data_IF_838829799795
#
_entry.id   IF_838829799795
#
_cell.length_a   1.000
_cell.length_b   1.000
_cell.length_c   1.000
_cell.angle_alpha   90.00
_cell.angle_beta   90.00
_cell.angle_gamma   90.00
#
_symmetry.space_group_name_H-M   'P 1'
#
loop_
_entity.id
_entity.type
_entity.pdbx_description
1 polymer ?
#
# COMPACT_ATOMS: atom_id res chain seq x y z
N UNK A 1 11.73 6.10 -31.19
CA UNK A 1 11.67 4.90 -30.08
C UNK A 1 12.89 5.71 -29.58
N UNK A 2 14.16 4.83 -30.56
CA UNK A 2 15.15 5.16 -30.02
C UNK A 2 16.05 6.16 -29.81
N UNK A 3 15.39 7.69 -30.42
CA UNK A 3 15.70 8.91 -30.13
C UNK A 3 15.57 9.33 -28.79
N UNK A 4 14.79 8.41 -28.23
CA UNK A 4 14.90 8.70 -26.47
C UNK A 4 14.81 7.79 -25.45
N UNK A 5 15.12 6.92 -25.78
CA UNK A 5 15.85 5.63 -25.21
C UNK A 5 17.30 6.09 -24.23
N UNK A 6 17.65 6.84 -24.29
CA UNK A 6 19.37 7.44 -23.78
C UNK A 6 18.88 8.73 -23.14
N UNK A 7 17.74 9.00 -23.28
CA UNK A 7 17.48 10.39 -22.48
C UNK A 7 17.43 9.79 -21.02
N UNK A 8 17.74 8.77 -19.84
CA UNK A 8 16.84 9.21 -18.71
C UNK A 8 17.92 8.80 -17.62
N UNK A 9 18.28 10.01 -16.65
CA UNK A 9 19.61 9.51 -15.60
C UNK A 9 18.45 8.86 -14.21
N UNK A 10 17.58 9.01 -14.42
CA UNK A 10 16.81 7.71 -13.21
C UNK A 10 15.38 7.28 -13.87
N UNK A 11 14.90 6.53 -13.05
CA UNK A 11 13.26 5.76 -13.17
C UNK A 11 12.68 6.40 -11.77
N UNK A 12 11.62 7.42 -12.26
CA UNK A 12 10.35 7.45 -11.29
C UNK A 12 9.22 6.83 -11.44
N UNK A 13 9.10 6.09 -10.42
CA UNK A 13 7.90 5.13 -10.01
C UNK A 13 6.61 5.68 -8.85
N UNK A 14 5.73 5.48 -10.18
CA UNK A 14 4.55 5.91 -8.98
C UNK A 14 3.77 4.51 -8.86
N UNK A 15 3.76 3.90 -7.31
CA UNK A 15 2.76 2.76 -7.15
C UNK A 15 2.24 3.15 -5.71
N UNK A 16 0.92 2.75 -5.80
CA UNK A 16 -0.50 2.68 -5.20
C UNK A 16 -0.96 1.24 -4.55
N UNK A 17 -0.87 0.31 -5.42
CA UNK A 17 -1.22 -0.91 -4.74
C UNK A 17 -1.69 -1.64 -6.11
N UNK A 18 -2.55 -2.59 -5.76
CA UNK A 18 -3.20 -3.51 -6.81
C UNK A 18 -4.52 -2.93 -7.64
N UNK A 19 -4.73 -3.33 -8.86
CA UNK A 19 -5.90 -3.77 -9.51
C UNK A 19 -6.23 -5.33 -10.17
N UNK A 20 -7.20 -5.65 -9.61
CA UNK A 20 -7.86 -6.92 -9.85
C UNK A 20 -8.62 -6.54 -11.18
N UNK A 21 -8.84 -7.69 -12.17
CA UNK A 21 -9.51 -7.54 -13.17
C UNK A 21 -10.10 -8.95 -13.43
N UNK A 22 -11.33 -8.88 -14.12
CA UNK A 22 -12.68 -9.85 -14.33
C UNK A 22 -12.85 -9.38 -15.31
N UNK A 23 -12.48 -10.11 -16.57
CA UNK A 23 -13.92 -10.03 -17.64
C UNK A 23 -13.69 -8.73 -18.11
N UNK A 24 -14.64 -8.41 -18.01
CA UNK A 24 -14.79 -6.44 -18.86
C UNK A 24 -14.75 -5.81 -17.83
N UNK A 25 -14.07 -5.98 -16.72
CA UNK A 25 -13.48 -4.90 -15.93
C UNK A 25 -12.60 -5.14 -14.19
N UNK A 26 -12.66 -4.10 -13.40
CA UNK A 26 -12.13 -4.19 -12.39
C UNK A 26 -12.78 -4.49 -11.43
N UNK A 27 -12.20 -5.64 -11.19
CA UNK A 27 -13.43 -6.22 -9.60
C UNK A 27 -12.70 -5.38 -8.22
N UNK A 28 -13.89 -5.25 -7.30
CA UNK A 28 -13.55 -5.51 -5.88
C UNK A 28 -13.35 -6.74 -5.72
N UNK A 29 -12.28 -7.06 -4.81
CA UNK A 29 -12.41 -8.29 -4.00
C UNK A 29 -13.05 -7.97 -2.46
N UNK A 30 -13.58 -8.46 -2.16
CA UNK A 30 -14.58 -8.11 -0.59
C UNK A 30 -13.60 -8.41 0.13
N UNK A 31 -12.38 -9.68 0.18
CA UNK A 31 -11.36 -9.76 1.22
C UNK A 31 -10.43 -9.01 1.28
N UNK A 32 -10.18 -8.46 0.32
CA UNK A 32 -9.31 -7.32 0.15
C UNK A 32 -9.50 -5.81 0.76
N UNK A 33 -7.86 -5.63 1.95
CA UNK A 33 -7.99 -4.32 2.06
C UNK A 33 -8.11 -3.19 1.09
N UNK A 34 -8.54 -2.20 0.79
CA UNK A 34 -8.61 -1.13 -0.16
C UNK A 34 -8.63 0.45 0.32
N UNK A 35 -7.94 1.16 -0.33
CA UNK A 35 -7.77 2.63 -0.07
C UNK A 35 -9.39 3.28 -0.89
N UNK A 36 -9.74 4.22 0.11
CA UNK A 36 -10.82 5.24 -0.53
C UNK A 36 -11.27 5.03 -1.57
N UNK A 37 -10.30 5.35 -2.54
CA UNK A 37 -9.98 5.46 -3.96
C UNK A 37 -10.22 4.44 -4.74
N UNK A 38 -10.41 2.95 -3.86
CA UNK A 38 -10.28 1.56 -5.00
C UNK A 38 -9.09 1.13 -5.27
N UNK A 39 -7.90 1.53 -4.52
CA UNK A 39 -6.90 0.53 -5.42
C UNK A 39 -6.60 -0.19 -3.58
N UNK A 40 -6.68 -1.68 -4.28
CA UNK A 40 -6.09 -2.68 -3.45
C UNK A 40 -5.20 -2.86 -2.60
N UNK A 41 -4.75 -2.42 -1.41
CA UNK A 41 -3.43 -2.40 -0.25
C UNK A 41 -2.96 -3.71 -0.57
N UNK A 42 -1.55 -3.94 -1.24
CA UNK A 42 -0.49 -5.01 -1.95
C UNK A 42 0.39 -4.12 -1.86
N UNK A 43 1.49 -4.26 -0.35
CA UNK A 43 3.03 -3.65 -0.33
C UNK A 43 4.21 -5.19 -0.86
N UNK A 44 3.50 -6.16 -0.93
CA UNK A 44 4.38 -6.82 -2.08
C UNK A 44 4.42 -7.18 -3.80
N UNK A 45 3.33 -6.43 -3.85
CA UNK A 45 3.46 -6.10 -5.77
C UNK A 45 3.76 -4.77 -5.81
N UNK A 46 4.58 -3.84 -4.75
CA UNK A 46 5.58 -2.92 -4.80
C UNK A 46 7.24 -3.91 -4.86
N UNK A 47 7.69 -4.35 -3.86
CA UNK A 47 8.56 -5.29 -3.97
C UNK A 47 8.63 -6.36 -5.40
N UNK A 48 7.69 -6.95 -5.73
CA UNK A 48 7.90 -7.24 -6.95
C UNK A 48 7.86 -6.62 -8.01
N UNK A 49 7.17 -5.64 -8.52
CA UNK A 49 7.14 -4.90 -9.58
C UNK A 49 9.01 -4.34 -9.32
N UNK A 50 9.61 -3.64 -8.28
CA UNK A 50 10.77 -2.79 -8.36
C UNK A 50 11.69 -4.25 -9.01
N UNK A 51 11.75 -5.93 -8.61
CA UNK A 51 13.02 -6.70 -8.97
C UNK A 51 12.35 -6.98 -10.42
N UNK A 52 11.56 -7.01 -10.94
CA UNK A 52 10.91 -7.15 -12.33
C UNK A 52 11.55 -5.75 -13.37
N UNK A 53 11.49 -4.73 -13.07
CA UNK A 53 11.67 -3.45 -13.50
C UNK A 53 13.58 -3.19 -13.35
N UNK A 54 13.94 -4.11 -12.16
CA UNK A 54 15.55 -3.63 -12.26
C UNK A 54 16.08 -4.76 -13.46
N UNK A 55 15.29 -5.95 -13.37
CA UNK A 55 16.23 -7.11 -13.75
C UNK A 55 15.82 -6.93 -15.64
N UNK A 56 14.52 -6.08 -15.85
CA UNK A 56 14.43 -5.70 -17.30
C UNK A 56 15.49 -4.57 -17.89
N UNK A 57 15.16 -3.65 -16.60
CA UNK A 57 16.50 -2.33 -17.27
C UNK A 57 17.32 -2.23 -16.77
N UNK A 58 18.06 -3.04 -15.75
CA UNK A 58 19.32 -3.22 -15.66
C UNK A 58 20.33 -2.86 -17.10
N UNK A 59 20.36 -3.11 -18.19
CA UNK A 59 21.44 -2.29 -19.45
C UNK A 59 21.53 -1.07 -19.47
N UNK A 60 20.50 -0.15 -18.92
CA UNK A 60 20.41 0.87 -18.92
C UNK A 60 21.67 1.49 -17.59
N UNK A 61 21.79 0.78 -16.08
CA UNK A 61 22.33 1.26 -15.44
C UNK A 61 21.78 2.13 -14.67
N UNK A 62 20.30 2.53 -14.52
CA UNK A 62 19.64 3.78 -14.13
C UNK A 62 19.22 3.35 -12.99
N UNK A 63 19.36 4.33 -11.62
CA UNK A 63 18.68 4.12 -10.40
C UNK A 63 17.17 4.37 -10.62
N UNK A 64 16.18 3.75 -9.41
CA UNK A 64 14.87 4.13 -9.47
C UNK A 64 14.42 5.38 -8.24
N UNK A 65 13.73 5.93 -8.22
CA UNK A 65 12.74 6.70 -6.72
C UNK A 65 11.30 6.82 -6.89
N UNK A 66 10.94 6.09 -5.95
CA UNK A 66 9.98 6.40 -5.53
C UNK A 66 9.41 7.53 -5.53
N UNK A 67 8.48 8.19 -6.27
CA UNK A 67 8.14 9.14 -6.81
C UNK A 67 7.09 9.50 -6.40
N UNK A 68 6.11 8.49 -5.87
CA UNK A 68 4.44 8.41 -5.25
C UNK A 68 4.44 7.08 -4.52
N UNK A 69 4.27 7.35 -3.85
CA UNK A 69 3.36 5.79 -2.89
C UNK A 69 2.53 6.92 -1.89
N UNK A 70 1.28 6.14 -1.67
CA UNK A 70 0.45 6.59 -0.65
C UNK A 70 -0.98 6.41 -0.70
N UNK A 71 -1.84 6.20 -0.35
CA UNK A 71 -3.14 5.95 0.28
C UNK A 71 -3.82 6.88 0.89
N UNK A 72 -5.26 7.02 0.06
CA UNK A 72 -6.23 7.29 0.49
C UNK A 72 -7.31 7.06 1.44
N UNK A 73 -7.22 7.84 2.41
CA UNK A 73 -7.54 7.23 3.82
C UNK A 73 -7.98 8.67 4.97
N UNK A 74 -9.13 8.74 4.95
CA UNK A 74 -9.28 10.05 5.93
C UNK A 74 -9.46 9.67 7.64
N UNK A 75 -9.55 8.75 8.06
CA UNK A 75 -9.10 7.86 9.05
C UNK A 75 -7.96 7.74 9.98
N UNK A 76 -7.15 7.95 8.59
CA UNK A 76 -5.44 7.41 8.89
C UNK A 76 -5.39 6.13 9.83
N UNK A 77 -6.15 4.64 9.29
CA UNK A 77 -5.83 3.78 10.54
C UNK A 77 -5.57 2.77 9.02
N UNK A 78 -5.79 2.80 8.19
CA UNK A 78 -4.65 2.27 6.69
C UNK A 78 -3.26 2.84 6.80
N UNK A 79 -3.67 4.08 6.55
CA UNK A 79 -2.33 4.85 5.81
C UNK A 79 -1.32 4.46 6.64
N UNK A 80 -1.00 4.34 8.28
CA UNK A 80 -0.12 4.10 9.34
C UNK A 80 0.51 2.95 9.08
N UNK A 81 -0.10 1.69 8.61
CA UNK A 81 0.60 0.07 8.44
C UNK A 81 0.80 0.13 6.69
N UNK A 82 0.21 1.57 5.74
CA UNK A 82 0.62 1.13 4.47
C UNK A 82 2.19 1.81 4.79
N UNK A 83 2.30 3.18 5.38
CA UNK A 83 3.46 3.26 5.16
C UNK A 83 4.55 2.34 5.20
N UNK A 84 4.43 1.63 6.74
CA UNK A 84 5.43 0.90 7.27
C UNK A 84 5.94 -0.08 6.57
N UNK A 85 4.86 -1.14 5.83
CA UNK A 85 4.91 -2.31 5.12
C UNK A 85 5.36 -1.96 3.60
N UNK A 86 5.10 -1.03 2.44
CA UNK A 86 5.81 -0.57 1.77
C UNK A 86 7.36 0.03 1.81
N UNK A 87 7.34 0.79 2.56
CA UNK A 87 8.85 0.96 3.32
C UNK A 87 9.89 0.28 3.68
N UNK A 88 8.88 -1.15 4.44
CA UNK A 88 10.08 -2.61 4.25
C UNK A 88 9.97 -2.82 3.14
N UNK A 89 9.14 -3.22 2.00
CA UNK A 89 8.89 -3.83 0.46
C UNK A 89 10.15 -3.14 0.20
N UNK A 90 10.26 -1.58 -0.10
CA UNK A 90 11.30 -0.99 -0.44
C UNK A 90 12.83 -1.27 0.10
N UNK A 91 13.28 -1.48 1.19
CA UNK A 91 14.27 -1.75 1.61
C UNK A 91 14.34 -3.34 1.36
N UNK A 92 13.36 -4.41 1.30
CA UNK A 92 13.58 -5.41 0.77
C UNK A 92 14.37 -5.65 -0.61
N UNK A 93 13.57 -4.64 -1.30
CA UNK A 93 14.17 -4.69 -2.64
C UNK A 93 15.45 -4.15 -2.78
N UNK A 94 16.17 -3.03 -1.92
CA UNK A 94 17.26 -2.56 -2.32
C UNK A 94 18.18 -3.39 -1.99
N UNK A 95 17.66 -4.48 -0.69
CA UNK A 95 18.43 -5.80 -0.06
C UNK A 95 18.93 -6.69 -1.17
N UNK A 96 18.26 -6.74 -1.95
CA UNK A 96 18.01 -7.71 -3.20
C UNK A 96 19.13 -7.29 -4.95
N UNK A 97 19.46 -5.47 -4.19
CA UNK A 97 20.44 -4.84 -5.38
C UNK A 97 19.53 -4.02 -6.20
N UNK A 98 18.59 -4.07 -5.99
CA UNK A 98 18.05 -2.86 -6.58
C UNK A 98 18.09 -1.29 -6.12
N UNK A 99 18.81 -0.84 -7.15
CA UNK A 99 19.23 0.89 -6.62
C UNK A 99 18.24 1.81 -6.64
N UNK A 100 17.96 1.97 -5.34
CA UNK A 100 16.47 2.70 -5.33
C UNK A 100 16.93 4.00 -4.22
N UNK A 101 17.21 5.24 -4.92
CA UNK A 101 17.65 6.62 -4.28
C UNK A 101 17.02 7.24 -3.32
N UNK A 102 15.42 7.09 -3.46
CA UNK A 102 14.63 7.87 -2.50
C UNK A 102 13.35 6.95 -2.69
N UNK A 103 12.54 7.99 -1.74
CA UNK A 103 11.31 7.74 -1.44
C UNK A 103 10.14 8.72 -1.10
N UNK A 104 9.31 9.30 -1.98
CA UNK A 104 8.64 10.14 -1.51
C UNK A 104 6.84 9.75 -1.01
N UNK A 105 6.32 10.06 -0.71
CA UNK A 105 5.27 10.13 0.13
C UNK A 105 4.18 10.78 -0.56
N UNK A 106 3.13 10.11 -1.78
CA UNK A 106 1.85 10.47 -1.66
C UNK A 106 0.50 11.05 -0.42
N UNK A 107 0.66 12.13 0.20
CA UNK A 107 1.20 13.37 0.17
C UNK A 107 1.47 13.99 1.48
N UNK A 108 2.00 15.54 1.40
CA UNK A 108 1.95 15.87 2.68
C UNK A 108 0.88 16.34 3.06
N UNK A 109 -0.28 16.94 2.14
CA UNK A 109 -1.41 17.50 2.48
C UNK A 109 -2.67 17.04 1.75
N UNK A 110 -3.75 17.07 2.25
CA UNK A 110 -4.72 16.67 1.36
C UNK A 110 -4.75 17.64 0.36
N UNK A 111 -5.29 17.15 -1.01
CA UNK A 111 -5.28 17.87 -2.19
C UNK A 111 -6.64 17.82 -2.92
N UNK A 112 -7.06 18.08 -3.98
CA UNK A 112 -7.59 18.09 -5.03
C UNK A 112 -7.07 16.77 -6.01
N UNK A 113 -7.92 15.55 -5.83
CA UNK A 113 -7.72 14.35 -6.40
C UNK A 113 -8.53 14.48 -7.62
N UNK A 114 -8.36 15.51 -8.49
CA UNK A 114 -8.62 15.27 -9.85
C UNK A 114 -10.25 14.91 -10.14
N UNK A 115 -10.64 14.02 -10.69
CA UNK A 115 -11.98 13.76 -10.90
C UNK A 115 -13.18 13.56 -9.96
N UNK A 116 -12.23 13.15 -8.63
CA UNK A 116 -12.36 12.51 -7.21
C UNK A 116 -12.79 13.77 -6.22
N UNK A 117 -12.27 15.22 -7.03
CA UNK A 117 -12.46 16.27 -5.78
C UNK A 117 -11.66 16.29 -4.79
N UNK A 118 -12.13 16.85 -3.82
CA UNK A 118 -11.81 16.76 -2.39
C UNK A 118 -12.46 15.45 -1.68
N UNK A 119 -13.17 14.47 -2.40
CA UNK A 119 -13.47 13.00 -1.50
C UNK A 119 -12.32 12.34 -0.96
N UNK A 120 -11.31 11.82 -1.83
CA UNK A 120 -10.19 10.80 -1.18
C UNK A 120 -9.23 11.61 -0.39
N UNK A 121 -8.66 11.47 0.68
CA UNK A 121 -7.85 11.96 1.45
C UNK A 121 -6.16 11.24 1.48
N UNK A 122 -5.93 11.75 0.94
CA UNK A 122 -4.13 11.32 0.41
C UNK A 122 -3.23 12.03 1.67
N UNK A 123 -3.29 13.27 2.27
CA UNK A 123 -2.16 14.03 2.93
C UNK A 123 -1.72 13.13 4.21
N UNK A 124 -0.92 13.41 4.75
CA UNK A 124 -0.33 13.15 6.01
C UNK A 124 -0.58 14.30 6.73
N UNK A 125 -0.95 15.45 6.47
CA UNK A 125 -1.81 16.59 6.92
C UNK A 125 -3.19 16.76 6.48
N UNK A 126 -3.74 16.35 7.18
CA UNK A 126 -5.78 16.92 6.86
C UNK A 126 -5.64 18.74 6.48
N UNK A 127 -6.59 18.50 5.42
CA UNK A 127 -7.10 20.35 5.11
C UNK A 127 -7.98 20.52 5.86
N UNK A 128 -8.73 21.31 7.06
CA UNK A 128 -9.32 21.66 6.68
C UNK A 128 -10.60 23.08 6.14
N UNK A 129 -11.36 22.62 4.70
CA UNK A 129 -11.34 23.63 3.98
C UNK A 129 -12.66 24.30 4.75
N UNK A 130 -13.15 23.93 5.65
CA UNK A 130 -14.48 25.15 6.25
C UNK A 130 -13.91 25.91 6.89
N UNK A 131 -12.74 25.50 7.79
CA UNK A 131 -12.32 26.18 8.66
C UNK A 131 -10.80 27.07 8.28
N UNK A 132 -11.25 27.61 7.51
CA UNK A 132 -9.97 29.00 7.07
C UNK A 132 -8.95 28.17 6.50
N UNK A 133 -8.68 26.96 6.53
CA UNK A 133 -8.12 25.86 5.49
C UNK A 133 -6.86 25.39 6.73
N UNK A 134 -7.26 25.18 8.05
CA UNK A 134 -6.33 24.57 9.22
C UNK A 134 -5.42 23.35 8.56
N UNK A 135 -4.74 23.11 9.15
CA UNK A 135 -3.46 22.27 8.31
C UNK A 135 -3.50 21.56 9.90
N UNK A 136 -3.86 20.15 10.09
CA UNK A 136 -3.73 19.30 10.85
C UNK A 136 -3.13 18.01 11.03
N UNK A 137 -2.04 17.86 11.22
CA UNK A 137 -1.49 16.40 10.82
C UNK A 137 -2.12 15.18 11.50
N UNK A 138 -1.73 14.19 10.92
CA UNK A 138 -2.50 12.83 11.17
C UNK A 138 -1.39 12.00 12.00
N UNK A 139 -1.79 11.23 12.58
CA UNK A 139 -0.62 10.36 13.13
C UNK A 139 0.04 9.68 12.50
N UNK A 140 -0.27 9.34 11.03
CA UNK A 140 0.80 8.97 9.70
C UNK A 140 2.19 10.12 10.02
N UNK A 141 1.74 11.61 9.55
CA UNK A 141 2.72 12.64 10.16
C UNK A 141 3.53 12.31 10.72
N UNK A 142 3.46 12.07 12.13
CA UNK A 142 4.37 12.19 13.05
C UNK A 142 5.43 10.65 13.24
N UNK A 143 4.82 9.39 12.56
CA UNK A 143 5.12 8.56 12.48
C UNK A 143 6.18 8.28 11.39
N UNK A 144 5.74 9.04 9.73
CA UNK A 144 6.87 8.97 8.72
C UNK A 144 8.06 10.14 8.86
N UNK A 145 7.58 11.39 10.00
CA UNK A 145 8.77 12.12 10.17
C UNK A 145 9.39 11.45 11.68
N UNK A 146 9.43 10.64 12.33
CA UNK A 146 10.37 9.72 12.98
C UNK A 146 10.68 8.76 12.13
N UNK A 147 10.57 8.01 11.08
CA UNK A 147 10.71 6.90 10.16
C UNK A 147 12.19 7.69 9.27
N UNK A 148 11.71 9.08 8.86
CA UNK A 148 12.51 10.11 7.72
C UNK A 148 13.81 10.38 8.94
N UNK A 149 13.49 10.93 10.25
CA UNK A 149 14.79 11.46 10.91
C UNK A 149 15.74 10.17 12.01
N UNK A 150 14.89 9.23 11.92
CA UNK A 150 15.81 7.99 12.73
C UNK A 150 16.25 6.76 11.30
N UNK A 151 16.07 6.85 9.99
CA UNK A 151 16.29 5.94 9.30
C UNK A 151 15.69 4.77 9.60
N UNK A 152 15.00 4.42 10.49
CA UNK A 152 14.32 3.08 11.28
C UNK A 152 13.03 2.97 11.23
N UNK A 153 12.04 1.74 11.02
CA UNK A 153 11.32 1.15 11.40
C UNK A 153 11.18 0.20 12.74
N UNK A 154 10.67 0.77 14.20
CA UNK A 154 10.70 -0.64 14.45
C UNK A 154 9.39 -1.19 14.51
N UNK A 155 9.57 -2.69 15.66
CA UNK A 155 8.57 -3.64 15.69
C UNK A 155 7.58 -2.87 16.29
N UNK A 156 7.72 -2.31 17.39
CA UNK A 156 6.54 -1.60 18.27
C UNK A 156 5.75 -0.86 17.41
N UNK A 157 6.33 0.07 16.37
CA UNK A 157 5.87 1.17 15.79
C UNK A 157 4.88 0.51 14.80
N UNK A 158 5.22 -0.60 14.16
CA UNK A 158 4.85 -1.63 13.49
C UNK A 158 3.35 -2.45 13.93
N UNK A 159 3.78 -2.97 15.18
CA UNK A 159 2.56 -3.85 15.80
C UNK A 159 1.72 -1.87 16.27
N UNK A 160 1.94 -1.39 16.80
CA UNK A 160 0.70 -0.18 16.94
C UNK A 160 -0.15 0.23 16.10
N UNK A 161 0.20 0.37 14.80
CA UNK A 161 0.07 0.23 13.59
C UNK A 161 -1.00 -0.48 13.23
N UNK A 162 -0.87 -1.73 13.35
CA UNK A 162 -1.27 -3.03 12.94
C UNK A 162 -2.57 -3.38 13.89
N UNK A 163 -2.44 -3.26 15.27
CA UNK A 163 -3.43 -3.05 16.31
C UNK A 163 -4.51 -2.38 16.13
N UNK A 164 -4.36 -1.21 15.99
CA UNK A 164 -5.30 0.09 15.69
C UNK A 164 -6.34 -0.03 14.32
N UNK A 165 -4.96 -0.77 13.40
CA UNK A 165 -6.17 -1.71 12.32
C UNK A 165 -6.93 -2.26 12.68
N UNK A 166 -6.75 -3.17 13.06
CA UNK A 166 -7.09 -4.74 13.45
C UNK A 166 -8.36 -4.42 14.48
N UNK A 167 -8.21 -3.00 15.46
CA UNK A 167 -9.23 -3.03 16.21
C UNK A 167 -10.75 -2.41 15.72
N UNK A 168 -10.21 -1.90 14.75
CA UNK A 168 -10.96 -1.11 13.88
C UNK A 168 -11.90 -1.97 13.27
N UNK A 169 -11.51 -3.17 12.65
CA UNK A 169 -11.74 -3.99 11.89
C UNK A 169 -12.53 -4.97 12.46
N UNK A 170 -11.96 -5.52 13.97
CA UNK A 170 -12.95 -6.13 14.71
C UNK A 170 -14.53 -5.60 15.66
N UNK A 171 -14.07 -4.08 15.63
CA UNK A 171 -15.34 -3.65 15.96
C UNK A 171 -16.41 -2.86 15.01
N UNK A 172 -15.50 -3.71 13.86
CA UNK A 172 -16.67 -3.64 12.43
C UNK A 172 -16.92 -2.01 11.70
N UNK A 173 -15.60 -1.02 12.36
CA UNK A 173 -15.63 0.24 11.95
C UNK A 173 -16.12 0.28 10.59
N UNK A 174 -16.58 1.41 9.89
CA UNK A 174 -16.60 1.68 8.55
C UNK A 174 -15.79 3.00 8.25
N UNK A 175 -15.26 2.92 6.85
CA UNK A 175 -15.38 4.60 6.53
C UNK A 175 -15.30 4.83 5.01
N UNK A 176 -15.29 6.15 4.56
CA UNK A 176 -15.33 6.37 3.46
C UNK A 176 -14.84 5.46 2.20
N UNK A 177 -15.34 5.50 0.59
CA UNK A 177 -14.99 4.62 -0.09
C UNK A 177 -16.33 5.12 -1.39
N UNK A 178 -14.76 6.06 -2.16
CA UNK A 178 -15.49 6.61 -3.23
C UNK A 178 -15.70 6.04 -4.87
N UNK A 179 -15.63 4.41 -4.28
CA UNK A 179 -16.26 3.72 -5.75
C UNK A 179 -17.27 3.20 -5.97
N UNK A 180 -18.09 3.16 -7.08
CA UNK A 180 -19.01 2.54 -7.17
C UNK A 180 -19.48 0.97 -7.49
N UNK A 181 -19.71 0.06 -6.68
CA UNK A 181 -19.36 -1.20 -7.21
C UNK A 181 -20.78 -1.80 -7.44
N UNK A 182 -21.03 -2.57 -8.67
CA UNK A 182 -22.34 -2.96 -9.26
C UNK A 182 -22.72 -4.57 -8.35
N UNK A 183 -23.76 -5.07 -8.33
CA UNK A 183 -23.93 -6.27 -8.07
C UNK A 183 -23.28 -7.02 -8.48
N UNK A 184 -22.22 -7.22 -9.61
CA UNK A 184 -21.02 -8.82 -9.56
C UNK A 184 -19.97 -8.10 -9.25
N UNK A 185 -19.52 -6.62 -8.10
CA UNK A 185 -18.98 -6.49 -7.49
C UNK A 185 -17.90 -5.82 -8.82
N UNK A 186 -17.76 -5.58 -9.80
CA UNK A 186 -17.14 -4.46 -11.14
C UNK A 186 -17.22 -2.84 -10.25
N UNK A 187 -15.78 -2.19 -10.33
CA UNK A 187 -15.85 -1.05 -10.06
C UNK A 187 -15.83 0.51 -10.88
N UNK A 188 -16.45 -0.13 -12.30
CA UNK A 188 -16.41 0.73 -13.27
C UNK A 188 -17.41 1.97 -13.80
N UNK A 189 -18.64 2.32 -12.78
CA UNK A 189 -19.32 3.26 -12.71
C UNK A 189 -18.88 4.72 -12.29
N UNK A 190 -17.88 5.17 -12.24
CA UNK A 190 -17.49 6.20 -11.49
C UNK A 190 -16.80 6.51 -10.47
N UNK A 191 -16.31 7.83 -10.28
CA UNK A 191 -16.36 8.04 -8.75
C UNK A 191 -17.91 8.66 -8.15
N UNK A 192 -17.82 8.68 -6.75
CA UNK A 192 -18.88 9.01 -6.60
C UNK A 192 -18.45 10.18 -5.48
N UNK A 193 -19.72 11.36 -6.13
CA UNK A 193 -19.70 12.76 -5.13
C UNK A 193 -19.86 12.56 -3.90
N UNK A 194 -20.80 11.51 -3.49
CA UNK A 194 -20.71 10.74 -1.95
C UNK A 194 -20.34 9.91 -1.78
N UNK A 195 -19.28 9.40 -0.44
CA UNK A 195 -18.79 8.24 -0.90
C UNK A 195 -20.15 7.10 0.13
N UNK A 196 -19.98 5.71 -0.13
CA UNK A 196 -20.36 4.36 0.55
C UNK A 196 -19.72 4.09 1.74
N UNK A 197 -19.58 3.57 2.74
CA UNK A 197 -19.50 3.46 3.72
C UNK A 197 -18.86 2.10 3.65
N UNK A 198 -17.42 1.28 3.76
CA UNK A 198 -16.85 0.12 3.75
C UNK A 198 -16.47 -0.27 4.78
N UNK A 199 -16.41 -1.32 5.66
CA UNK A 199 -15.99 -2.24 6.69
C UNK A 199 -14.54 -2.33 6.40
N UNK A 200 -13.56 -1.82 7.44
CA UNK A 200 -12.52 -2.28 7.61
C UNK A 200 -12.35 -4.05 7.68
N UNK A 201 -11.32 -4.32 6.49
CA UNK A 201 -11.43 -6.24 6.50
C UNK A 201 -10.27 -6.85 7.55
N UNK A 202 -10.25 -7.76 8.04
CA UNK A 202 -9.33 -8.65 9.14
C UNK A 202 -8.63 -9.51 8.44
N UNK A 203 -7.85 -8.90 7.40
CA UNK A 203 -6.87 -9.71 6.29
C UNK A 203 -5.64 -8.99 6.95
N UNK A 204 -4.66 -9.60 7.04
CA UNK A 204 -2.88 -9.66 6.77
C UNK A 204 -2.47 -9.15 5.74
N UNK A 205 -1.99 -8.28 5.40
CA UNK A 205 -1.71 -7.72 4.22
C UNK A 205 -0.09 -7.29 4.70
N UNK A 206 0.19 -8.00 5.56
CA UNK A 206 1.45 -7.44 6.11
C UNK A 206 2.96 -7.75 5.14
N UNK A 207 3.99 -7.02 4.81
CA UNK A 207 4.68 -7.77 3.77
C UNK A 207 5.22 -8.82 3.87
N UNK A 208 5.36 -9.49 2.52
CA UNK A 208 5.50 -11.09 3.02
C UNK A 208 4.70 -11.98 3.69
N UNK A 209 3.69 -11.58 4.21
CA UNK A 209 2.54 -12.52 4.29
C UNK A 209 1.14 -12.13 3.48
N UNK A 210 0.98 -11.25 2.26
CA UNK A 210 -0.08 -11.13 1.71
C UNK A 210 0.23 -12.83 0.66
N UNK A 211 -1.68 -13.50 0.80
CA UNK A 211 -1.58 -14.67 0.12
C UNK A 211 -2.54 -14.26 -0.73
N UNK A 212 -2.51 -14.21 -1.83
CA UNK A 212 -3.77 -13.94 -3.07
C UNK A 212 -4.46 -15.42 -3.16
N UNK A 213 -5.41 -14.74 -3.01
CA UNK A 213 -6.81 -15.68 -2.97
C UNK A 213 -6.68 -15.50 -4.85
N UNK A 214 -6.90 -16.79 -5.13
CA UNK A 214 -7.27 -17.22 -6.51
C UNK A 214 -8.90 -16.56 -7.19
N UNK A 215 -9.46 -17.28 -8.26
CA UNK A 215 -10.68 -16.95 -8.18
C UNK A 215 -11.77 -17.49 -7.52
N UNK A 216 -12.70 -16.02 -7.34
CA UNK A 216 -13.41 -15.50 -6.19
C UNK A 216 -14.81 -16.12 -6.70
N UNK A 217 -14.92 -16.57 -7.78
CA UNK A 217 -16.51 -17.03 -8.42
C UNK A 217 -16.63 -18.20 -7.19
N UNK A 218 -18.54 -18.47 -7.00
CA UNK A 218 -19.03 -19.33 -6.36
C UNK A 218 -18.22 -20.63 -6.01
N UNK A 219 -17.87 -21.19 -7.14
CA UNK A 219 -17.34 -22.69 -7.33
C UNK A 219 -16.48 -22.64 -6.81
N UNK A 220 -15.16 -21.62 -7.14
CA UNK A 220 -13.70 -21.79 -6.44
C UNK A 220 -14.08 -21.21 -4.93
N UNK A 221 -14.94 -20.85 -4.67
CA UNK A 221 -14.72 -20.35 -3.32
C UNK A 221 -15.63 -21.55 -2.50
N UNK A 222 -16.11 -22.11 -3.04
CA UNK A 222 -16.70 -23.92 -2.63
C UNK A 222 -15.67 -24.59 -3.11
N UNK A 223 -14.72 -24.85 -3.82
CA UNK A 223 -13.54 -25.43 -3.77
C UNK A 223 -12.55 -25.03 -2.96
N UNK A 224 -12.42 -23.70 -2.45
CA UNK A 224 -11.65 -23.93 -1.43
C UNK A 224 -11.72 -23.94 -0.30
N UNK A 225 -13.03 -23.86 -0.09
CA UNK A 225 -13.56 -24.36 1.37
C UNK A 225 -13.62 -26.07 1.61
N UNK A 226 -13.54 -26.37 0.36
CA UNK A 226 -13.57 -27.75 1.01
C UNK A 226 -12.10 -28.22 0.73
N UNK A 227 -10.99 -27.81 0.16
CA UNK A 227 -9.67 -27.82 -0.13
C UNK A 227 -9.35 -27.55 1.02
N UNK A 228 -9.67 -26.74 1.70
CA UNK A 228 -8.68 -25.41 2.82
C UNK A 228 -8.11 -27.06 3.85
N UNK A 229 -8.58 -27.53 4.20
CA UNK A 229 -8.22 -28.67 4.95
C UNK A 229 -6.85 -29.39 4.76
N UNK A 230 -7.17 -29.72 3.28
CA UNK A 230 -6.06 -31.03 2.34
C UNK A 230 -4.13 -29.22 2.37
N UNK A 231 -4.64 -28.19 2.58
CA UNK A 231 -3.40 -27.64 1.78
C UNK A 231 -3.00 -26.51 2.98
N UNK A 232 -3.78 -26.53 4.21
CA UNK A 232 -3.45 -26.14 5.72
C UNK A 232 -2.48 -26.74 6.06
N UNK A 233 -1.09 -27.73 5.73
CA UNK A 233 -0.59 -28.55 6.32
C UNK A 233 1.02 -27.62 6.31
N UNK A 234 0.72 -26.24 5.96
CA UNK A 234 1.39 -25.39 6.22
C UNK A 234 1.96 -24.76 8.11
N UNK A 235 2.75 -25.45 8.55
CA UNK A 235 3.14 -25.00 10.08
C UNK A 235 3.14 -23.36 10.34
N UNK A 236 2.22 -23.04 11.47
CA UNK A 236 1.83 -21.90 11.66
C UNK A 236 3.23 -21.51 12.67
N UNK A 237 4.38 -20.88 11.85
CA UNK A 237 5.63 -20.50 12.44
C UNK A 237 5.02 -19.57 13.89
N UNK A 238 5.15 -20.16 14.46
CA UNK A 238 5.29 -19.62 16.06
C UNK A 238 5.72 -18.27 16.00
N UNK A 239 5.33 -17.14 16.26
CA UNK A 239 6.12 -15.77 16.20
C UNK A 239 6.83 -15.82 17.42
N UNK A 240 7.98 -16.03 17.65
CA UNK A 240 9.45 -15.57 18.00
C UNK A 240 9.50 -13.93 18.70
N UNK A 241 9.11 -13.97 19.85
CA UNK A 241 9.10 -12.76 20.76
C UNK A 241 10.33 -12.05 20.30
N UNK A 242 11.81 -12.92 19.71
CA UNK A 242 12.93 -12.06 19.99
C UNK A 242 13.59 -12.51 18.45
N UNK A 243 13.21 -11.95 17.65
CA UNK A 243 14.42 -11.66 16.51
C UNK A 243 14.61 -10.90 16.85
N UNK A 244 16.32 -10.25 16.22
CA UNK A 244 16.93 -9.36 16.61
C UNK A 244 16.04 -8.18 16.05
N UNK A 245 16.51 -6.92 16.09
CA UNK A 245 15.99 -5.97 15.30
C UNK A 245 16.16 -6.00 13.66
N UNK A 246 15.60 -5.49 12.78
CA UNK A 246 15.86 -5.01 11.50
C UNK A 246 16.47 -3.99 11.64
N UNK A 247 18.12 -3.90 11.63
CA UNK A 247 18.72 -2.79 12.03
C UNK A 247 18.99 -2.56 9.94
N UNK A 248 17.52 -1.14 10.14
CA UNK A 248 18.52 -0.55 8.58
C UNK A 248 19.45 0.15 8.37
N UNK A 249 20.59 -0.38 7.93
CA UNK A 249 21.58 0.04 7.60
C UNK A 249 21.59 1.16 6.80
N UNK A 250 22.30 2.76 6.98
CA UNK A 250 22.27 3.16 6.17
C UNK A 250 23.37 2.76 5.09
N UNK A 251 22.82 2.97 3.65
CA UNK A 251 23.58 2.35 2.63
C UNK A 251 24.85 3.41 2.85
N UNK A 252 25.73 3.54 3.19
CA UNK A 252 26.92 4.34 2.80
C UNK A 252 27.58 4.15 0.82
N UNK A 253 27.32 5.24 0.64
CA UNK A 253 27.59 5.45 -0.74
C UNK A 253 29.41 5.24 -0.68
N UNK A 254 29.75 4.79 -0.68
CA UNK A 254 31.12 4.32 -1.73
C UNK A 254 31.64 5.87 -2.82
N UNK A 255 32.00 7.07 -2.21
CA UNK A 255 32.15 7.66 -3.08
C UNK A 255 34.05 7.39 -3.24
N UNK A 256 34.21 6.46 -4.30
CA UNK A 256 35.22 6.55 -5.60
C UNK A 256 35.22 7.10 -6.76
#
# INVERSE_FOLDING_TARGET
>A
MDSIADKLDFIGINYYGQEVVAGSGLKLVETDEYSESGRGVYPDGLYRMLLQFHERYKHLNLPFIITENGVSDETDLIRQPYLLEHLLAVNAAMIMGVPVLGYLFWTISDNWEWADGYGPKFGLVAVDRANGLARIPRPSYHLFTKVVTTGKITRDDRARAWNKLHGAAKEKKTRPFYRAVNKHGLMYAGGLDEPIQRPYIERDWRFGHYEMEGLQDPLSRLSRFILQPFFSLKRKKKLKKDDPPLVLQPLEFSVE
#
